data_IF_515199016944
#
_entry.id   IF_515199016944
#
_cell.length_a   1.000
_cell.length_b   1.000
_cell.length_c   1.000
_cell.angle_alpha   90.00
_cell.angle_beta   90.00
_cell.angle_gamma   90.00
#
_symmetry.space_group_name_H-M   'P 1'
#
loop_
_entity.id
_entity.type
_entity.pdbx_description
1 polymer ?
#
# COMPACT_ATOMS: atom_id res chain seq x y z
N UNK A 1 -8.11 9.47 -11.49
CA UNK A 1 -8.01 8.91 -12.69
C UNK A 1 -9.38 8.87 -13.34
N UNK A 2 -9.46 8.80 -14.68
CA UNK A 2 -10.41 9.14 -15.54
C UNK A 2 -10.99 7.62 -15.88
N UNK A 3 -12.98 8.15 -15.69
CA UNK A 3 -13.77 6.95 -16.27
C UNK A 3 -13.18 5.64 -17.37
N UNK A 4 -11.96 6.45 -17.83
CA UNK A 4 -11.78 5.59 -19.52
C UNK A 4 -10.35 4.78 -19.32
N UNK A 5 -9.73 4.16 -18.09
CA UNK A 5 -8.76 3.43 -18.05
C UNK A 5 -9.07 2.25 -18.26
N UNK A 6 -8.52 1.36 -19.03
CA UNK A 6 -8.61 -0.04 -19.19
C UNK A 6 -8.67 -0.89 -17.98
N UNK A 7 -8.92 -1.51 -17.36
CA UNK A 7 -9.39 -2.58 -16.43
C UNK A 7 -7.76 -3.22 -16.12
N UNK A 8 -7.85 -4.45 -17.39
CA UNK A 8 -6.42 -5.19 -17.69
C UNK A 8 -5.67 -4.86 -18.62
N UNK A 9 -4.46 -4.56 -18.87
CA UNK A 9 -2.74 -5.07 -19.77
C UNK A 9 -2.26 -5.54 -19.58
N UNK A 10 -2.65 -6.31 -20.57
CA UNK A 10 -1.37 -7.66 -20.91
C UNK A 10 -0.23 -7.74 -21.72
N UNK A 11 0.92 -7.81 -21.55
CA UNK A 11 2.63 -7.92 -21.82
C UNK A 11 2.80 -9.02 -22.80
N UNK A 12 2.64 -9.11 -23.64
CA UNK A 12 2.98 -10.81 -24.46
C UNK A 12 2.28 -10.66 -25.85
N UNK A 13 3.60 -11.31 -26.66
CA UNK A 13 2.74 -11.75 -28.30
C UNK A 13 2.52 -12.80 -28.20
N UNK A 14 2.95 -14.05 -27.85
CA UNK A 14 2.44 -15.26 -27.76
C UNK A 14 1.23 -15.46 -27.27
N UNK A 15 0.55 -16.16 -28.72
CA UNK A 15 -0.78 -16.56 -28.49
C UNK A 15 -1.43 -17.25 -27.68
N UNK A 16 -0.98 -18.14 -27.14
CA UNK A 16 -1.32 -19.18 -26.18
C UNK A 16 -1.64 -18.33 -24.56
N UNK A 17 -0.58 -17.48 -24.23
CA UNK A 17 -0.82 -16.93 -23.21
C UNK A 17 -2.18 -15.45 -23.14
N UNK A 18 -2.05 -14.60 -24.40
CA UNK A 18 -3.26 -13.96 -25.05
C UNK A 18 -4.20 -14.47 -24.70
N UNK A 19 -4.49 -15.97 -25.46
CA UNK A 19 -5.99 -16.30 -25.24
C UNK A 19 -5.95 -17.02 -24.05
N UNK A 20 -5.45 -17.26 -22.71
CA UNK A 20 -5.31 -17.84 -21.77
C UNK A 20 -6.03 -16.66 -20.75
N UNK A 21 -5.31 -15.72 -21.26
CA UNK A 21 -5.82 -14.20 -20.11
C UNK A 21 -6.71 -13.89 -20.56
N UNK A 22 -7.36 -13.49 -21.95
CA UNK A 22 -8.56 -13.26 -22.01
C UNK A 22 -9.96 -14.49 -22.03
N UNK A 23 -9.57 -15.52 -22.10
CA UNK A 23 -11.15 -16.53 -21.59
C UNK A 23 -10.53 -16.30 -20.37
N UNK A 24 -10.50 -16.29 -19.06
CA UNK A 24 -9.99 -15.65 -17.98
C UNK A 24 -10.67 -14.37 -17.71
N UNK A 25 -10.18 -13.40 -18.17
CA UNK A 25 -11.09 -11.76 -17.96
C UNK A 25 -12.23 -11.85 -18.97
N UNK A 26 -12.52 -12.56 -20.00
CA UNK A 26 -13.77 -12.65 -20.37
C UNK A 26 -14.89 -13.03 -19.03
N UNK A 27 -14.65 -13.97 -18.22
CA UNK A 27 -15.15 -14.43 -17.35
C UNK A 27 -16.08 -12.97 -16.08
N UNK A 28 -15.12 -12.26 -16.36
CA UNK A 28 -15.90 -10.92 -15.73
C UNK A 28 -16.10 -9.55 -16.82
N UNK A 29 -16.48 -9.91 -17.78
CA UNK A 29 -16.89 -9.28 -19.01
C UNK A 29 -16.03 -7.90 -18.92
N UNK A 30 -14.81 -7.94 -19.35
CA UNK A 30 -14.13 -6.88 -18.93
C UNK A 30 -12.78 -7.16 -20.44
N UNK A 31 -12.59 -6.16 -21.08
CA UNK A 31 -11.67 -6.17 -22.55
C UNK A 31 -10.26 -6.57 -21.81
N UNK A 32 -9.17 -6.48 -22.40
CA UNK A 32 -7.66 -7.10 -22.29
C UNK A 32 -7.21 -6.19 -23.78
N UNK A 33 -6.41 -5.16 -22.91
CA UNK A 33 -5.56 -4.31 -23.76
C UNK A 33 -4.10 -5.07 -24.01
N UNK A 34 -3.66 -5.75 -24.74
CA UNK A 34 -2.47 -6.25 -25.39
C UNK A 34 -1.28 -5.15 -25.82
N UNK A 35 -0.37 -5.24 -25.06
CA UNK A 35 1.02 -4.66 -25.37
C UNK A 35 2.09 -5.62 -25.84
N UNK A 36 2.94 -5.21 -26.95
CA UNK A 36 4.22 -6.22 -27.25
C UNK A 36 5.33 -6.04 -25.76
N UNK A 37 5.74 -7.33 -26.15
CA UNK A 37 7.00 -7.43 -25.26
C UNK A 37 8.10 -6.38 -25.34
N UNK A 38 8.37 -6.09 -24.30
CA UNK A 38 9.47 -4.59 -23.94
C UNK A 38 9.03 -3.72 -23.88
N UNK A 39 7.59 -3.45 -24.17
CA UNK A 39 6.53 -2.34 -24.07
C UNK A 39 6.76 -2.01 -22.76
N UNK A 40 6.56 -0.54 -21.90
CA UNK A 40 6.70 0.22 -20.76
C UNK A 40 4.93 0.31 -20.29
N UNK A 41 4.77 0.26 -18.87
CA UNK A 41 3.52 -0.05 -18.50
C UNK A 41 2.54 0.62 -18.47
N UNK A 42 1.28 0.45 -19.35
CA UNK A 42 0.27 0.78 -19.70
C UNK A 42 -0.37 1.36 -18.29
N UNK A 43 -1.42 2.36 -18.83
CA UNK A 43 -2.37 2.57 -17.60
C UNK A 43 -3.62 2.08 -17.82
N UNK A 44 -3.53 0.96 -16.41
CA UNK A 44 -4.37 0.10 -16.05
C UNK A 44 -4.72 -0.64 -14.98
N UNK A 45 -5.71 -0.47 -14.09
CA UNK A 45 -5.99 -1.61 -12.73
C UNK A 45 -5.28 -2.56 -12.74
N UNK A 46 -5.09 -3.65 -13.51
CA UNK A 46 -4.48 -4.77 -13.47
C UNK A 46 -3.57 -4.91 -14.54
N UNK A 47 -2.54 -4.91 -14.28
CA UNK A 47 -1.29 -5.24 -15.20
C UNK A 47 -0.73 -6.74 -14.89
N UNK A 48 -0.96 -7.34 -16.43
CA UNK A 48 -0.67 -9.00 -16.62
C UNK A 48 0.51 -9.05 -17.52
N UNK A 49 1.98 -9.66 -16.56
CA UNK A 49 3.32 -9.75 -17.44
C UNK A 49 3.54 -11.57 -17.82
N UNK A 50 3.60 -11.19 -19.19
CA UNK A 50 4.00 -13.09 -19.53
C UNK A 50 5.63 -13.38 -19.19
N UNK A 51 5.82 -14.10 -18.28
CA UNK A 51 7.35 -14.43 -17.89
C UNK A 51 7.93 -15.32 -18.78
N UNK A 52 7.46 -15.79 -20.00
CA UNK A 52 8.12 -15.98 -21.03
C UNK A 52 8.87 -15.37 -21.62
N UNK A 53 8.49 -14.35 -21.99
CA UNK A 53 8.61 -13.40 -22.84
C UNK A 53 9.73 -12.16 -22.61
N UNK A 54 9.92 -12.24 -20.57
CA UNK A 54 10.60 -11.36 -20.09
C UNK A 54 11.99 -10.88 -20.29
N UNK A 55 12.52 -10.32 -20.88
CA UNK A 55 14.23 -9.67 -20.37
C UNK A 55 14.80 -9.24 -19.43
N UNK A 56 15.91 -9.14 -19.32
CA UNK A 56 16.43 -8.28 -18.14
C UNK A 56 16.90 -7.19 -18.53
N UNK A 57 16.62 -6.72 -19.74
CA UNK A 57 16.23 -5.28 -20.61
C UNK A 57 14.89 -4.28 -19.76
N UNK A 58 14.13 -5.68 -20.14
CA UNK A 58 12.53 -4.87 -20.27
C UNK A 58 12.37 -3.97 -18.75
N UNK A 59 11.66 -3.35 -18.73
CA UNK A 59 11.04 -2.19 -17.66
C UNK A 59 10.27 -3.60 -17.16
N UNK A 60 10.51 -3.11 -15.97
CA UNK A 60 9.13 -3.17 -14.79
C UNK A 60 8.28 -3.07 -15.12
N UNK A 61 6.81 -4.04 -15.37
CA UNK A 61 5.66 -3.73 -15.62
C UNK A 61 4.68 -3.20 -14.73
N UNK A 62 5.17 -2.67 -13.74
CA UNK A 62 4.46 -1.98 -12.50
C UNK A 62 4.06 -0.29 -12.58
N UNK A 63 3.24 -0.04 -11.98
CA UNK A 63 2.78 1.17 -11.98
C UNK A 63 2.32 1.83 -10.66
N UNK A 64 1.90 2.99 -10.32
CA UNK A 64 1.54 3.36 -8.94
C UNK A 64 -0.14 3.38 -9.55
N UNK A 65 -0.44 2.76 -8.14
CA UNK A 65 -1.96 2.84 -8.42
C UNK A 65 -2.79 1.49 -9.09
N UNK A 66 -1.79 0.79 -9.29
CA UNK A 66 -2.22 -0.42 -10.31
C UNK A 66 -1.23 -1.62 -9.98
N UNK A 67 -2.37 -2.71 -9.88
CA UNK A 67 -2.29 -4.19 -9.32
C UNK A 67 -1.04 -4.72 -10.54
N UNK A 68 -0.12 -5.65 -10.25
CA UNK A 68 0.83 -5.98 -11.12
C UNK A 68 0.60 -8.07 -10.84
N UNK A 69 0.86 -8.51 -11.69
CA UNK A 69 1.07 -9.81 -11.27
C UNK A 69 1.37 -10.88 -12.65
N UNK A 70 2.63 -11.30 -12.54
CA UNK A 70 2.80 -11.94 -13.81
C UNK A 70 2.86 -13.01 -13.74
N UNK A 71 2.31 -13.62 -14.75
CA UNK A 71 1.87 -14.88 -15.14
C UNK A 71 3.21 -15.94 -16.37
N UNK A 72 2.59 -17.45 -16.31
CA UNK A 72 3.15 -17.98 -16.57
C UNK A 72 2.35 -19.37 -17.35
N UNK A 73 2.64 -19.73 -18.75
CA UNK A 73 2.00 -21.58 -18.78
C UNK A 73 2.68 -22.69 -18.13
N UNK A 74 1.62 -23.43 -17.64
CA UNK A 74 2.15 -24.70 -16.62
C UNK A 74 3.35 -25.51 -17.59
N UNK A 75 3.76 -25.91 -19.05
CA UNK A 75 4.89 -26.12 -19.63
C UNK A 75 5.71 -25.13 -19.87
N UNK A 76 5.82 -23.78 -19.58
CA UNK A 76 6.13 -23.11 -19.77
C UNK A 76 8.09 -23.07 -19.22
N UNK A 77 9.05 -23.17 -20.00
CA UNK A 77 10.64 -23.53 -19.13
C UNK A 77 10.37 -21.37 -18.83
N UNK A 78 10.35 -21.04 -17.34
CA UNK A 78 10.81 -19.80 -16.85
C UNK A 78 12.80 -19.53 -16.52
N UNK A 79 13.03 -18.70 -17.17
CA UNK A 79 14.32 -18.32 -16.68
C UNK A 79 14.29 -18.02 -15.42
N UNK A 80 15.34 -18.88 -14.67
CA UNK A 80 15.55 -18.33 -13.19
C UNK A 80 15.74 -16.42 -13.24
N UNK A 81 16.19 -15.91 -13.82
CA UNK A 81 16.15 -14.22 -13.34
C UNK A 81 15.19 -13.74 -13.51
N UNK A 82 14.06 -14.47 -14.71
CA UNK A 82 12.71 -13.86 -14.80
C UNK A 82 12.25 -13.87 -13.25
N UNK A 83 12.25 -15.40 -12.93
CA UNK A 83 11.64 -15.58 -11.68
C UNK A 83 12.61 -14.77 -10.10
N UNK A 84 13.13 -14.54 -10.06
CA UNK A 84 13.88 -13.99 -9.07
C UNK A 84 13.32 -12.10 -9.10
N UNK A 85 13.38 -11.46 -10.64
CA UNK A 85 13.12 -10.31 -10.57
C UNK A 85 11.65 -10.20 -10.43
N UNK A 86 10.52 -11.13 -10.48
CA UNK A 86 9.25 -11.21 -9.97
C UNK A 86 9.39 -11.13 -8.85
N UNK A 87 10.10 -11.63 -7.75
CA UNK A 87 10.15 -11.29 -6.45
C UNK A 87 10.70 -10.15 -5.78
N UNK A 88 11.66 -9.65 -6.38
CA UNK A 88 11.97 -8.47 -5.98
C UNK A 88 11.46 -7.22 -6.77
N UNK A 89 10.24 -7.01 -7.72
CA UNK A 89 9.24 -6.50 -8.14
C UNK A 89 8.09 -6.70 -7.21
N UNK A 90 8.09 -7.51 -6.50
CA UNK A 90 6.89 -7.92 -5.38
C UNK A 90 5.19 -7.93 -6.47
N UNK A 91 5.56 -8.33 -7.66
CA UNK A 91 4.16 -8.94 -8.38
C UNK A 91 4.16 -10.22 -7.73
N UNK A 92 4.34 -10.58 -6.07
CA UNK A 92 3.84 -11.95 -5.66
C UNK A 92 4.70 -12.68 -6.52
N UNK A 93 3.73 -14.11 -6.24
CA UNK A 93 3.90 -15.46 -6.98
C UNK A 93 3.71 -15.41 -8.29
N UNK A 94 4.14 -15.94 -9.20
CA UNK A 94 3.50 -16.00 -10.84
C UNK A 94 2.53 -16.95 -10.67
N UNK A 95 1.69 -16.41 -11.46
CA UNK A 95 0.17 -17.18 -11.39
C UNK A 95 0.30 -18.39 -12.94
N UNK A 96 -0.02 -19.62 -12.67
CA UNK A 96 0.43 -20.83 -13.93
C UNK A 96 -1.11 -21.27 -14.32
N UNK A 97 -1.28 -20.98 -15.45
CA UNK A 97 -2.16 -21.00 -16.60
C UNK A 97 -2.44 -22.02 -16.88
N UNK A 98 -3.32 -22.79 -17.04
CA UNK A 98 -4.69 -22.24 -16.83
C UNK A 98 -4.73 -22.83 -14.95
N UNK A 99 -3.46 -23.65 -14.11
CA UNK A 99 -4.07 -23.96 -12.69
C UNK A 99 -4.40 -22.91 -11.91
N UNK A 100 -3.89 -21.80 -11.86
CA UNK A 100 -4.19 -20.60 -11.32
C UNK A 100 -5.21 -19.73 -11.84
N UNK A 101 -6.27 -20.05 -12.97
CA UNK A 101 -7.15 -19.14 -13.46
C UNK A 101 -8.18 -18.30 -12.77
N UNK A 102 -8.70 -19.06 -11.73
CA UNK A 102 -9.51 -18.81 -10.98
C UNK A 102 -9.30 -17.41 -9.80
N UNK A 103 -7.49 -17.72 -9.37
CA UNK A 103 -6.62 -16.55 -8.84
C UNK A 103 -6.87 -15.06 -9.88
N UNK A 104 -6.77 -15.44 -11.28
CA UNK A 104 -6.26 -14.32 -12.16
C UNK A 104 -7.83 -13.47 -12.12
N UNK A 105 -8.97 -14.52 -12.11
CA UNK A 105 -9.98 -13.85 -11.97
C UNK A 105 -10.44 -13.21 -10.73
N UNK A 106 -10.08 -13.54 -10.08
CA UNK A 106 -10.16 -12.97 -8.83
C UNK A 106 -9.45 -11.41 -9.28
N UNK A 107 -8.01 -11.30 -9.25
CA UNK A 107 -7.68 -10.67 -9.49
C UNK A 107 -7.97 -9.11 -10.25
N UNK A 108 -8.71 -9.71 -11.44
CA UNK A 108 -9.51 -9.35 -11.95
C UNK A 108 -10.88 -8.78 -11.94
N UNK A 109 -11.40 -9.26 -11.31
CA UNK A 109 -12.75 -8.81 -10.18
C UNK A 109 -12.51 -7.93 -9.38
N UNK A 110 -11.60 -8.28 -8.66
CA UNK A 110 -10.73 -7.09 -7.43
C UNK A 110 -10.68 -5.77 -8.31
N UNK A 111 -9.65 -5.57 -9.15
CA UNK A 111 -9.25 -4.36 -10.22
C UNK A 111 -10.32 -3.65 -10.53
N UNK A 112 -11.11 -4.67 -11.60
CA UNK A 112 -12.74 -4.37 -11.89
C UNK A 112 -13.64 -3.61 -10.33
N UNK A 113 -13.25 -3.44 -9.14
CA UNK A 113 -14.30 -2.70 -8.52
C UNK A 113 -14.05 -1.51 -8.08
N UNK A 114 -15.11 -0.01 -8.25
CA UNK A 114 -14.84 1.22 -7.75
C UNK A 114 -14.21 1.35 -6.54
N UNK A 115 -13.19 1.78 -6.57
CA UNK A 115 -12.46 2.44 -5.12
C UNK A 115 -12.38 3.60 -5.09
N UNK A 116 -13.78 4.05 -3.39
CA UNK A 116 -13.92 4.92 -3.01
C UNK A 116 -12.99 6.18 -2.84
N UNK A 117 -12.03 5.23 -1.78
CA UNK A 117 -10.80 5.62 -1.34
C UNK A 117 -9.79 6.31 -2.16
N UNK A 118 -9.21 7.32 -1.45
CA UNK A 118 -7.67 7.43 -1.67
C UNK A 118 -6.76 6.97 -1.00
N UNK A 119 -5.86 5.63 -1.77
CA UNK A 119 -5.22 4.89 -0.32
C UNK A 119 -3.64 5.43 -0.44
N UNK A 120 -3.36 5.96 1.24
CA UNK A 120 -1.95 6.25 1.14
C UNK A 120 -1.23 5.44 2.07
N UNK A 121 -0.20 4.89 1.61
CA UNK A 121 0.88 4.11 2.40
C UNK A 121 2.17 4.46 3.13
N UNK A 122 1.72 4.20 4.46
CA UNK A 122 3.01 5.30 4.75
C UNK A 122 4.14 3.98 5.90
N UNK A 123 5.49 4.04 5.68
CA UNK A 123 6.57 3.25 5.88
C UNK A 123 8.04 3.90 6.56
N UNK A 124 8.25 3.45 7.52
CA UNK A 124 9.58 4.38 7.93
C UNK A 124 10.87 3.33 7.26
N UNK A 125 11.47 4.47 6.95
CA UNK A 125 12.93 4.42 6.42
C UNK A 125 13.69 3.31 7.38
N UNK A 126 13.33 3.36 8.63
CA UNK A 126 14.05 2.81 9.78
C UNK A 126 13.00 2.57 11.17
N UNK A 127 13.64 1.60 11.69
CA UNK A 127 13.13 1.21 13.03
C UNK A 127 12.97 2.79 14.05
N UNK A 128 12.11 2.77 14.66
CA UNK A 128 11.60 3.89 15.22
C UNK A 128 11.51 5.31 14.27
N UNK A 129 11.24 5.32 13.18
CA UNK A 129 11.15 6.82 12.57
C UNK A 129 9.81 7.40 12.55
N UNK A 130 8.66 7.00 13.26
CA UNK A 130 7.49 7.30 13.73
C UNK A 130 6.44 6.95 12.05
N UNK A 131 6.79 6.12 11.61
CA UNK A 131 5.36 5.48 10.26
C UNK A 131 3.80 5.44 11.06
N UNK A 132 3.92 4.46 11.71
CA UNK A 132 2.51 3.88 12.66
C UNK A 132 1.78 5.17 13.35
N UNK A 133 2.99 6.29 14.00
CA UNK A 133 2.19 7.44 14.04
C UNK A 133 1.80 8.19 13.18
N UNK A 134 2.32 8.56 11.76
CA UNK A 134 2.25 9.34 10.86
C UNK A 134 0.80 8.52 10.40
N UNK A 135 0.65 7.97 10.45
CA UNK A 135 -0.78 6.44 9.79
C UNK A 135 -1.55 6.89 10.67
N UNK A 136 -1.65 6.53 12.08
CA UNK A 136 -2.43 7.13 13.00
C UNK A 136 -3.25 8.33 13.11
N UNK A 137 -2.02 9.39 12.94
CA UNK A 137 -2.26 11.25 13.22
C UNK A 137 -3.44 11.02 11.79
N UNK A 138 -2.86 10.46 10.41
CA UNK A 138 -3.13 10.91 9.26
C UNK A 138 -4.68 10.53 9.19
N UNK A 139 -4.89 8.77 9.54
CA UNK A 139 -6.01 8.48 9.69
C UNK A 139 -7.23 9.91 10.74
N UNK A 140 -6.67 10.05 11.83
CA UNK A 140 -7.23 11.13 12.65
C UNK A 140 -7.83 11.87 12.08
N UNK A 141 -6.49 12.61 11.63
CA UNK A 141 -7.10 14.27 10.92
C UNK A 141 -8.33 13.99 9.72
N UNK A 142 -8.08 13.25 8.71
CA UNK A 142 -8.83 13.13 8.28
C UNK A 142 -10.41 12.85 8.74
N UNK A 143 -10.46 12.19 9.85
CA UNK A 143 -11.94 11.56 10.25
C UNK A 143 -12.42 13.27 10.69
N UNK A 144 -11.38 13.95 11.21
CA UNK A 144 -11.83 15.24 11.73
C UNK A 144 -12.06 16.33 10.55
N UNK A 145 -11.70 15.96 9.47
CA UNK A 145 -12.02 16.64 8.71
C UNK A 145 -13.33 16.02 7.55
N UNK A 146 -14.09 14.90 8.31
CA UNK A 146 -15.01 14.84 8.01
C UNK A 146 -14.88 13.12 6.61
N UNK A 147 -13.66 12.93 6.64
CA UNK A 147 -13.66 11.44 5.49
C UNK A 147 -13.69 10.45 6.68
N UNK A 148 -14.84 9.72 5.51
CA UNK A 148 -14.78 8.26 6.41
C UNK A 148 -13.75 7.84 5.95
N UNK A 149 -13.03 6.65 6.96
CA UNK A 149 -11.52 6.74 7.08
C UNK A 149 -11.58 5.07 7.83
N UNK A 150 -10.76 4.41 7.00
CA UNK A 150 -10.10 3.20 7.64
C UNK A 150 -8.22 3.08 7.87
N UNK A 151 -8.18 3.05 8.67
CA UNK A 151 -6.40 2.35 8.90
C UNK A 151 -5.92 0.75 9.03
N UNK A 152 -5.60 0.40 8.61
CA UNK A 152 -4.91 -1.17 8.47
C UNK A 152 -3.56 -1.44 8.58
N UNK A 153 -3.47 -2.06 9.38
CA UNK A 153 -1.63 -2.30 9.70
C UNK A 153 -1.37 -3.58 9.27
N UNK A 154 -0.19 -3.18 8.50
CA UNK A 154 0.79 -4.40 7.50
C UNK A 154 2.22 -4.65 8.04
N UNK A 155 2.50 -3.86 8.90
CA UNK A 155 3.60 -4.13 9.46
C UNK A 155 3.58 -5.17 11.27
N UNK A 156 3.81 -6.74 10.66
CA UNK A 156 4.08 -7.81 11.74
C UNK A 156 4.91 -7.66 12.42
N UNK A 157 5.96 -6.97 12.13
CA UNK A 157 7.28 -6.76 12.82
C UNK A 157 6.93 -5.95 14.45
N UNK A 158 6.07 -5.37 14.61
CA UNK A 158 5.93 -4.24 15.62
C UNK A 158 5.01 -4.80 16.87
N UNK A 159 4.60 -3.88 18.09
CA UNK A 159 3.48 -4.70 18.63
C UNK A 159 1.93 -3.98 18.30
N UNK A 160 1.37 -3.66 17.17
CA UNK A 160 0.58 -3.99 16.72
C UNK A 160 -0.22 -2.13 16.95
N UNK A 161 -0.59 -1.69 15.61
CA UNK A 161 -1.53 -0.60 15.75
C UNK A 161 -2.51 -0.48 17.04
N UNK A 162 -2.87 -1.25 17.62
CA UNK A 162 -3.94 -1.57 18.47
C UNK A 162 -3.41 -0.79 19.86
N UNK A 163 -2.31 -1.62 20.28
CA UNK A 163 -1.69 -0.85 21.40
C UNK A 163 -1.22 0.32 21.08
N UNK A 164 -1.15 0.55 19.79
CA UNK A 164 -0.55 2.15 19.80
C UNK A 164 -1.31 3.33 20.27
N UNK A 165 -2.81 3.15 19.97
CA UNK A 165 -4.19 3.25 19.57
C UNK A 165 -4.80 3.52 21.09
N UNK A 166 -4.32 2.52 22.10
CA UNK A 166 -4.97 2.20 23.12
C UNK A 166 -6.55 1.37 22.80
N UNK A 167 -6.69 0.74 22.06
CA UNK A 167 -8.04 -0.33 21.45
C UNK A 167 -7.73 -1.95 21.48
N UNK A 168 -6.27 -2.59 21.87
CA UNK A 168 -5.92 -3.84 22.00
C UNK A 168 -7.29 -4.48 22.84
N UNK A 169 -8.01 -3.92 23.71
CA UNK A 169 -9.39 -4.71 24.17
C UNK A 169 -10.74 -3.73 23.72
N UNK A 170 -10.48 -3.86 22.90
CA UNK A 170 -11.32 -3.42 21.92
C UNK A 170 -12.31 -4.12 21.11
N UNK A 171 -13.61 -4.98 21.47
CA UNK A 171 -14.29 -5.65 20.59
C UNK A 171 -14.26 -5.65 18.87
N UNK A 172 -13.87 -6.56 17.91
CA UNK A 172 -14.42 -6.19 16.62
C UNK A 172 -12.98 -7.27 15.80
N UNK A 173 -13.35 -7.53 14.91
CA UNK A 173 -12.16 -8.30 14.25
C UNK A 173 -10.81 -7.68 14.13
N UNK A 174 -9.90 -8.58 14.04
CA UNK A 174 -8.55 -8.61 13.75
C UNK A 174 -8.31 -8.87 12.34
N UNK A 175 -7.10 -9.02 11.72
CA UNK A 175 -6.60 -10.53 10.08
C UNK A 175 -6.71 -11.30 11.26
N UNK A 176 -6.19 -11.88 12.17
CA UNK A 176 -6.12 -12.97 12.40
C UNK A 176 -7.45 -13.98 12.47
N UNK A 177 -8.30 -12.74 12.70
CA UNK A 177 -9.91 -13.22 12.57
C UNK A 177 -10.61 -13.31 11.29
N UNK A 178 -10.09 -12.56 10.05
CA UNK A 178 -10.48 -13.02 8.42
C UNK A 178 -9.70 -14.29 8.08
N UNK A 179 -8.12 -14.56 8.69
CA UNK A 179 -7.74 -15.92 8.26
C UNK A 179 -8.87 -17.24 8.38
N UNK A 180 -9.79 -17.37 9.07
CA UNK A 180 -10.65 -18.48 9.84
C UNK A 180 -11.97 -18.50 8.97
N UNK A 181 -12.31 -17.27 7.70
CA UNK A 181 -13.97 -17.74 7.39
C UNK A 181 -13.38 -17.67 6.23
N UNK A 182 -13.90 -18.57 5.58
CA UNK A 182 -14.49 -18.94 4.25
C UNK A 182 -15.72 -18.05 3.77
N UNK A 183 -15.08 -16.96 2.79
CA UNK A 183 -16.13 -15.93 2.45
C UNK A 183 -15.02 -14.68 2.61
N UNK A 184 -15.38 -13.98 1.28
CA UNK A 184 -15.59 -12.25 1.55
C UNK A 184 -16.09 -11.92 2.03
N UNK A 185 -15.87 -10.70 3.25
CA UNK A 185 -16.81 -10.03 3.83
C UNK A 185 -16.96 -8.58 2.93
N UNK A 186 -18.58 -8.37 2.88
CA UNK A 186 -19.08 -7.31 1.83
C UNK A 186 -18.56 -6.06 2.63
N UNK A 187 -18.27 -4.57 1.84
CA UNK A 187 -17.23 -3.54 2.68
C UNK A 187 -18.04 -3.28 3.70
N UNK A 188 -19.01 -2.79 3.50
CA UNK A 188 -20.26 -2.64 4.69
C UNK A 188 -20.36 -3.19 6.28
N UNK A 189 -20.41 -4.81 5.63
CA UNK A 189 -20.23 -5.80 7.20
C UNK A 189 -18.75 -5.61 7.86
N UNK A 190 -17.63 -5.71 6.65
CA UNK A 190 -16.11 -5.58 7.13
C UNK A 190 -16.25 -4.38 7.92
N UNK A 191 -16.49 -3.29 7.20
CA UNK A 191 -16.26 -2.04 7.98
C UNK A 191 -17.09 -1.72 9.29
N UNK A 192 -18.08 -2.20 9.72
CA UNK A 192 -18.89 -2.52 11.05
C UNK A 192 -18.40 -3.74 11.59
N UNK A 193 -17.72 -4.34 11.72
CA UNK A 193 -16.87 -5.21 12.19
C UNK A 193 -15.55 -4.79 12.83
N UNK A 194 -15.38 -3.36 12.16
CA UNK A 194 -14.17 -3.42 12.83
C UNK A 194 -14.20 -2.65 14.26
N UNK A 195 -13.05 -2.55 15.05
CA UNK A 195 -13.25 -1.63 16.21
C UNK A 195 -12.94 -0.11 15.41
N UNK A 196 -13.18 0.61 16.47
CA UNK A 196 -13.67 2.48 16.28
C UNK A 196 -12.87 2.54 16.98
N UNK A 197 -11.59 4.26 16.31
CA UNK A 197 -10.90 4.04 17.47
C UNK A 197 -10.91 6.18 16.60
N UNK A 198 -11.78 6.50 18.09
CA UNK A 198 -12.47 8.13 17.25
C UNK A 198 -13.21 8.11 15.61
N UNK A 199 -13.78 7.39 15.62
CA UNK A 199 -14.47 7.03 14.34
C UNK A 199 -13.21 7.08 13.03
N UNK A 200 -12.45 6.40 12.95
CA UNK A 200 -11.47 5.68 12.40
C UNK A 200 -11.89 4.16 12.51
N UNK A 201 -12.14 3.25 11.27
CA UNK A 201 -11.99 1.89 11.31
C UNK A 201 -10.41 1.30 11.53
N UNK A 202 -10.33 0.64 12.39
CA UNK A 202 -9.20 0.03 12.47
C UNK A 202 -9.03 -1.81 12.31
N UNK A 203 -8.48 -2.21 10.89
CA UNK A 203 -7.92 -3.48 10.93
C UNK A 203 -5.89 -4.12 11.50
N UNK A 204 -6.24 -4.22 12.69
CA UNK A 204 -4.55 -4.38 13.27
C UNK A 204 -4.60 -6.13 13.35
N UNK A 205 -2.97 -5.92 12.96
CA UNK A 205 -2.75 -7.50 13.55
C UNK A 205 -2.26 -7.07 15.57
N UNK A 206 -2.32 -8.13 15.43
CA UNK A 206 -2.12 -8.53 16.92
C UNK A 206 -1.44 -9.72 16.93
N UNK A 207 -0.74 -10.22 18.38
CA UNK A 207 -0.15 -11.37 18.66
C UNK A 207 -0.70 -12.54 18.01
N UNK A 208 -1.89 -12.81 17.29
CA UNK A 208 -2.32 -13.69 16.89
C UNK A 208 -1.62 -14.38 15.22
N UNK A 209 -1.30 -12.59 14.74
CA UNK A 209 -0.33 -13.08 13.34
C UNK A 209 -1.40 -11.57 12.55
N UNK A 210 -0.41 -11.28 11.52
CA UNK A 210 -0.87 -10.30 10.57
C UNK A 210 -1.37 -10.85 9.13
N UNK A 211 -2.04 -10.16 8.11
CA UNK A 211 -2.60 -10.63 6.90
C UNK A 211 -1.46 -11.65 6.11
N UNK A 212 -2.03 -12.06 5.82
CA UNK A 212 -1.63 -13.35 4.41
C UNK A 212 -2.01 -12.29 3.04
N UNK A 213 -0.88 -12.52 2.21
CA UNK A 213 -0.97 -11.55 1.15
C UNK A 213 -2.61 -11.93 0.06
N UNK A 214 -3.26 -12.73 -0.25
CA UNK A 214 -4.57 -12.96 -0.77
C UNK A 214 -5.61 -12.44 -0.16
N UNK A 215 -6.30 -13.08 1.19
CA UNK A 215 -6.92 -12.56 1.71
C UNK A 215 -6.72 -10.95 2.56
N UNK A 216 -5.28 -10.64 2.98
CA UNK A 216 -5.57 -9.07 3.02
C UNK A 216 -5.44 -8.47 2.28
N UNK A 217 -5.36 -8.66 0.79
CA UNK A 217 -5.87 -7.39 -0.52
C UNK A 217 -6.91 -7.76 -0.53
N UNK A 218 -7.76 -8.34 -0.22
CA UNK A 218 -9.70 -8.35 -0.45
C UNK A 218 -9.95 -7.78 0.30
N UNK A 219 -9.55 -7.63 1.78
CA UNK A 219 -10.35 -6.94 2.90
C UNK A 219 -9.99 -5.40 2.89
N UNK A 220 -8.46 -5.20 2.46
CA UNK A 220 -8.12 -3.71 2.30
C UNK A 220 -8.98 -3.25 0.62
N UNK A 221 -9.39 -4.03 -0.16
CA UNK A 221 -10.41 -3.36 -1.38
C UNK A 221 -11.49 -3.35 -1.05
N UNK A 222 -12.15 -3.94 0.05
CA UNK A 222 -13.65 -3.53 0.55
C UNK A 222 -13.55 -2.38 1.39
N UNK A 223 -12.27 -2.16 1.99
CA UNK A 223 -12.08 -1.08 2.97
C UNK A 223 -11.81 0.15 1.99
N UNK A 224 -11.29 0.06 1.38
CA UNK A 224 -11.51 1.05 0.09
C UNK A 224 -12.70 1.15 -0.74
N UNK A 225 -13.48 0.67 -0.63
CA UNK A 225 -15.09 0.55 -1.79
C UNK A 225 -15.78 1.25 -0.45
N UNK A 226 -15.47 1.26 0.64
CA UNK A 226 -16.20 1.60 1.82
C UNK A 226 -16.11 3.34 2.30
N UNK A 227 -14.64 3.57 2.12
CA UNK A 227 -13.93 4.70 3.30
C UNK A 227 -13.94 5.62 1.51
N UNK A 228 -13.69 6.78 1.68
CA UNK A 228 -12.72 8.05 1.39
C UNK A 228 -11.17 7.90 1.54
N UNK A 229 -10.97 7.89 2.84
CA UNK A 229 -9.61 7.28 2.82
C UNK A 229 -9.28 6.17 3.34
N UNK A 230 -7.95 5.51 2.72
CA UNK A 230 -7.49 4.20 3.59
C UNK A 230 -6.12 4.55 3.81
N UNK A 231 -5.83 4.73 5.19
CA UNK A 231 -4.11 4.54 5.52
C UNK A 231 -3.47 3.34 5.63
N UNK A 232 -2.51 2.52 5.24
CA UNK A 232 -2.25 1.84 5.20
C UNK A 232 -0.67 1.76 6.01
N UNK A 233 -0.69 1.58 6.97
CA UNK A 233 1.03 1.17 8.04
C UNK A 233 1.32 0.05 7.62
N UNK A 234 2.68 0.12 6.66
CA UNK A 234 3.39 -0.40 5.74
C UNK A 234 4.56 -1.06 6.13
N UNK A 235 5.01 -1.92 5.76
CA UNK A 235 6.42 -3.08 6.32
C UNK A 235 7.16 -2.27 5.41
N UNK A 236 8.61 -2.50 5.58
CA UNK A 236 9.92 -2.26 4.96
C UNK A 236 9.70 -2.98 3.77
N UNK A 237 9.58 -4.32 3.64
CA UNK A 237 9.81 -5.02 2.80
C UNK A 237 8.38 -5.92 1.82
N UNK A 238 7.44 -5.11 1.57
CA UNK A 238 6.23 -6.14 1.04
C UNK A 238 5.48 -5.47 -0.21
N UNK A 239 6.45 -5.40 -1.22
CA UNK A 239 5.76 -4.31 -2.35
C UNK A 239 4.22 -4.51 -2.80
N UNK A 240 3.85 -6.26 -2.68
CA UNK A 240 2.23 -6.24 -2.61
C UNK A 240 1.17 -5.62 -2.62
N UNK A 241 1.52 -4.66 -0.89
CA UNK A 241 0.73 -3.55 -0.54
C UNK A 241 1.07 -2.31 -0.80
N UNK A 242 2.18 -1.80 -1.42
CA UNK A 242 2.55 -0.77 -2.00
C UNK A 242 2.10 -0.29 -3.42
N UNK A 243 1.78 -1.78 -4.39
CA UNK A 243 0.81 -1.67 -5.12
C UNK A 243 -0.65 -0.97 -5.15
N UNK A 244 -1.23 -1.47 -4.09
CA UNK A 244 -2.56 -0.88 -3.39
C UNK A 244 -2.51 0.71 -3.25
N UNK A 245 -0.94 1.39 -3.09
CA UNK A 245 -1.46 2.61 -2.21
C UNK A 245 -1.49 3.54 -3.68
N UNK A 246 -1.95 4.61 -3.82
CA UNK A 246 -1.86 5.87 -4.35
C UNK A 246 -0.55 6.45 -4.38
N UNK A 247 -0.13 6.83 -3.14
CA UNK A 247 0.70 7.74 -2.29
C UNK A 247 1.24 6.98 -1.30
N UNK A 248 3.14 6.38 -1.22
CA UNK A 248 3.68 6.07 -0.33
C UNK A 248 4.30 7.28 0.52
N UNK A 249 3.84 7.54 1.56
CA UNK A 249 4.91 8.57 2.62
C UNK A 249 6.09 7.67 3.10
N UNK A 250 7.15 8.01 2.79
CA UNK A 250 8.39 7.23 3.66
C UNK A 250 9.03 8.39 4.72
N UNK A 251 8.84 7.91 6.30
CA UNK A 251 8.89 8.51 6.84
C UNK A 251 10.55 8.77 7.50
N UNK A 252 10.89 9.63 7.29
CA UNK A 252 12.61 9.85 8.00
C UNK A 252 13.02 10.49 8.82
N UNK A 253 14.01 11.09 9.89
CA UNK A 253 14.37 11.99 10.07
C UNK A 253 15.44 12.56 9.99
N UNK A 254 15.82 13.81 9.94
CA UNK A 254 16.61 14.42 9.52
C UNK A 254 18.09 14.49 10.10
N UNK A 255 18.50 13.21 9.76
CA UNK A 255 20.12 12.64 10.00
C UNK A 255 20.68 12.23 9.21
N UNK A 256 21.98 11.80 8.61
CA UNK A 256 22.14 10.95 7.80
C UNK A 256 21.88 9.79 7.34
N UNK A 257 21.99 8.49 8.32
CA UNK A 257 21.90 7.33 8.78
C UNK A 257 20.35 6.99 8.04
N UNK A 258 20.00 8.33 8.97
CA UNK A 258 18.29 8.13 8.21
C UNK A 258 17.85 8.27 7.14
N UNK A 259 18.55 9.42 6.38
CA UNK A 259 18.57 9.75 4.96
C UNK A 259 18.69 8.62 3.81
N UNK A 260 20.14 7.86 4.46
CA UNK A 260 20.81 6.96 3.57
C UNK A 260 19.63 5.27 3.98
N UNK A 261 19.12 5.68 4.61
CA UNK A 261 18.17 4.17 4.66
C UNK A 261 17.12 4.86 4.02
N UNK A 262 16.44 6.17 3.88
CA UNK A 262 15.81 6.29 2.49
C UNK A 262 15.65 5.71 1.55
N UNK A 263 17.28 6.42 1.11
CA UNK A 263 17.33 6.57 -0.41
C UNK A 263 17.44 4.94 -0.74
N UNK A 264 18.01 3.87 0.60
CA UNK A 264 18.20 2.35 0.05
C UNK A 264 17.07 2.11 0.42
N UNK A 265 15.63 2.37 1.15
CA UNK A 265 14.36 2.07 0.64
C UNK A 265 13.67 2.54 -1.10
N UNK A 266 13.80 3.41 -1.20
CA UNK A 266 13.52 4.15 -2.51
C UNK A 266 13.80 3.38 -3.72
N UNK A 267 15.64 2.99 -3.23
CA UNK A 267 16.15 2.36 -4.39
C UNK A 267 15.55 1.12 -4.46
N UNK A 268 15.03 0.18 -4.00
CA UNK A 268 14.43 -0.64 -3.76
C UNK A 268 12.34 -1.04 -3.96
N UNK A 269 11.96 0.01 -3.51
CA UNK A 269 10.72 0.67 -3.66
C UNK A 269 9.67 0.25 -5.27
N UNK A 270 8.94 -0.66 -5.35
CA UNK A 270 8.30 -0.57 -6.62
C UNK A 270 6.67 -0.44 -6.20
N UNK A 271 6.09 0.47 -7.09
CA UNK A 271 4.79 0.75 -6.57
C UNK A 271 4.33 1.93 -6.00
N UNK A 272 2.99 2.92 -6.26
CA UNK A 272 2.89 3.97 -5.86
C UNK A 272 3.82 5.40 -5.59
N UNK A 273 3.51 6.34 -5.65
CA UNK A 273 4.01 7.02 -5.79
C UNK A 273 4.33 8.29 -4.45
N UNK A 274 6.52 7.67 -4.55
CA UNK A 274 6.87 7.75 -3.03
C UNK A 274 7.36 9.33 -2.90
N UNK A 275 6.68 9.81 -2.13
CA UNK A 275 6.98 10.98 -1.10
C UNK A 275 7.62 11.34 -0.06
N UNK A 276 8.45 11.93 0.41
CA UNK A 276 9.52 11.97 1.76
C UNK A 276 8.90 12.56 2.86
N UNK A 277 8.65 12.28 3.76
CA UNK A 277 7.85 12.93 5.03
C UNK A 277 9.01 13.15 6.00
N UNK A 278 10.26 14.25 6.55
CA UNK A 278 11.56 14.40 7.42
C UNK A 278 10.61 15.33 8.80
N UNK A 279 11.21 14.31 9.62
CA UNK A 279 11.01 15.05 10.96
C UNK A 279 12.29 15.42 11.41
N UNK A 280 12.19 16.58 11.97
CA UNK A 280 13.92 17.19 12.67
C UNK A 280 13.25 17.95 13.73
N UNK A 281 14.62 19.54 13.90
CA UNK A 281 15.40 19.87 12.99
C UNK A 281 16.43 19.02 12.99
N UNK A 282 17.32 18.70 12.54
CA UNK A 282 18.99 17.45 12.48
C UNK A 282 19.22 18.40 14.01
N UNK A 283 20.29 17.72 14.72
CA UNK A 283 21.17 18.06 15.50
C UNK A 283 22.02 18.88 14.64
N UNK A 284 22.80 18.54 13.46
CA UNK A 284 23.93 19.40 12.86
C UNK A 284 23.51 19.60 11.16
N UNK A 285 22.50 20.50 11.67
CA UNK A 285 21.82 21.39 10.40
C UNK A 285 21.58 20.97 9.19
N UNK A 286 21.64 19.49 8.98
CA UNK A 286 20.91 19.24 7.78
C UNK A 286 19.45 19.50 8.01
N UNK A 287 19.37 19.84 6.62
CA UNK A 287 17.82 20.35 6.60
C UNK A 287 16.86 19.17 5.89
N UNK A 288 15.55 19.04 5.46
CA UNK A 288 14.33 17.95 5.11
C UNK A 288 14.76 18.44 3.70
N UNK A 289 15.13 19.31 3.01
CA UNK A 289 15.51 19.43 1.29
C UNK A 289 17.02 18.80 1.00
N UNK A 290 17.77 18.99 1.95
CA UNK A 290 18.94 18.07 1.65
C UNK A 290 18.65 16.71 2.05
N UNK A 291 17.81 16.03 2.61
CA UNK A 291 17.62 14.42 2.87
C UNK A 291 16.97 14.27 1.29
N UNK A 292 15.66 14.87 1.11
CA UNK A 292 15.08 14.95 -0.14
C UNK A 292 15.73 14.60 -1.15
N UNK A 293 16.76 15.68 -1.34
CA UNK A 293 17.62 15.34 -2.73
C UNK A 293 18.56 14.15 -2.93
N UNK A 294 19.41 14.04 -1.52
CA UNK A 294 20.29 13.20 -1.04
C UNK A 294 19.48 11.59 -1.27
N UNK A 295 18.02 11.91 -1.25
CA UNK A 295 17.21 10.52 -1.45
C UNK A 295 16.46 10.38 -3.13
N UNK A 296 16.82 11.30 -3.61
CA UNK A 296 16.40 11.15 -4.79
C UNK A 296 14.00 11.23 -4.74
N UNK A 297 14.06 11.50 -3.93
CA UNK A 297 12.15 11.64 -3.54
C UNK A 297 12.06 12.96 -3.16
N UNK A 298 10.40 13.00 -3.55
CA UNK A 298 9.60 14.70 -3.53
C UNK A 298 9.66 14.29 -2.09
N UNK A 299 10.21 15.46 -1.51
CA UNK A 299 9.89 16.15 -0.58
C UNK A 299 8.23 16.93 -0.11
N UNK A 300 7.56 16.10 0.71
CA UNK A 300 5.88 15.97 0.81
C UNK A 300 5.58 17.22 2.50
N UNK A 301 6.41 16.51 2.97
CA UNK A 301 6.13 17.30 4.60
C UNK A 301 7.27 17.38 5.51
N UNK A 302 7.92 18.30 5.83
CA UNK A 302 8.68 18.54 7.09
C UNK A 302 8.08 18.89 8.08
N UNK A 303 8.31 18.12 9.44
CA UNK A 303 7.39 18.46 10.61
C UNK A 303 8.70 18.45 11.61
N UNK A 304 8.23 19.02 12.83
CA UNK A 304 9.29 19.17 14.24
C UNK A 304 8.83 17.44 14.67
N UNK A 305 9.66 17.19 15.83
CA UNK A 305 9.51 15.91 17.01
C UNK A 305 8.44 16.68 17.63
N UNK A 306 7.46 15.49 18.29
CA UNK A 306 6.60 16.09 18.97
C UNK A 306 7.43 14.62 20.43
N UNK A 307 8.14 15.70 21.29
CA UNK A 307 8.82 15.44 22.12
C UNK A 307 7.97 14.77 23.40
N UNK A 308 6.42 15.76 23.47
CA UNK A 308 5.65 14.98 24.60
C UNK A 308 5.17 13.48 24.44
N UNK A 309 5.46 12.96 22.66
CA UNK A 309 4.46 11.80 22.25
C UNK A 309 4.67 10.75 23.09
N UNK A 310 5.97 10.40 23.37
CA UNK A 310 6.56 9.01 24.26
C UNK A 310 6.13 9.03 25.05
N UNK A 311 5.61 10.17 26.36
CA UNK A 311 5.42 10.20 27.60
C UNK A 311 3.86 10.51 27.26
N UNK A 312 3.26 10.64 26.71
CA UNK A 312 1.69 11.26 26.00
C UNK A 312 0.89 9.55 25.67
N UNK A 313 1.86 8.82 25.20
CA UNK A 313 1.59 7.22 24.65
C UNK A 313 1.38 6.61 25.93
N UNK A 314 2.32 6.52 27.12
CA UNK A 314 2.65 5.65 28.53
C UNK A 314 1.73 6.47 29.43
N UNK A 315 0.28 7.69 28.91
CA UNK A 315 -0.80 8.12 29.50
C UNK A 315 -1.87 7.69 28.63
N UNK A 316 -1.90 6.55 27.70
CA UNK A 316 -2.92 6.39 26.85
C UNK A 316 -3.29 7.43 25.54
N UNK A 317 -2.88 8.64 25.69
CA UNK A 317 -2.86 9.63 24.62
C UNK A 317 -2.42 9.20 23.15
N UNK A 318 -3.45 8.89 21.97
CA UNK A 318 -2.92 7.82 20.94
C UNK A 318 -2.34 8.97 20.01
N UNK A 319 -1.37 8.57 19.15
CA UNK A 319 -1.24 9.55 18.15
C UNK A 319 -2.32 10.30 17.37
N UNK A 320 -2.08 12.28 16.99
CA UNK A 320 -2.81 12.87 16.57
C UNK A 320 -3.93 13.41 17.44
N UNK A 321 -4.05 13.01 18.89
CA UNK A 321 -5.10 13.61 19.51
C UNK A 321 -4.93 15.16 20.05
N UNK A 322 -3.39 15.46 20.21
CA UNK A 322 -2.93 16.12 20.33
C UNK A 322 -3.35 17.65 19.03
N UNK A 323 -4.34 18.10 19.01
CA UNK A 323 -5.16 18.80 17.98
C UNK A 323 -4.05 19.55 17.20
N UNK A 324 -3.01 20.68 18.40
CA UNK A 324 -2.17 21.94 18.75
C UNK A 324 -0.87 20.78 18.62
N UNK A 325 -0.58 19.50 18.00
CA UNK A 325 0.94 18.85 17.99
C UNK A 325 1.45 19.42 16.96
N UNK A 326 2.73 19.01 16.60
CA UNK A 326 3.58 18.80 15.36
C UNK A 326 3.23 18.09 14.46
N UNK A 327 2.86 16.99 14.94
CA UNK A 327 2.51 15.71 14.19
C UNK A 327 1.04 15.57 13.87
N UNK A 328 -0.18 16.27 14.20
CA UNK A 328 -1.17 16.83 13.67
C UNK A 328 -1.16 17.82 12.71
N UNK A 329 -0.10 18.43 12.79
CA UNK A 329 -0.41 19.83 11.59
C UNK A 329 0.84 18.93 10.34
N UNK A 330 1.98 18.04 10.33
CA UNK A 330 2.45 16.76 9.98
C UNK A 330 1.07 16.41 8.81
N UNK A 331 0.54 15.43 9.59
CA UNK A 331 -0.93 14.76 8.98
C UNK A 331 -1.42 15.69 7.98
N UNK A 332 -2.00 16.99 8.44
CA UNK A 332 -2.88 17.57 7.44
C UNK A 332 -2.13 18.49 6.77
N UNK A 333 -0.89 18.66 6.79
CA UNK A 333 -0.15 19.31 5.44
C UNK A 333 0.00 17.74 4.34
N UNK A 334 0.18 16.22 5.12
CA UNK A 334 0.61 15.56 4.00
C UNK A 334 -1.23 15.50 3.50
N UNK A 335 -2.13 15.27 3.96
CA UNK A 335 -3.60 15.29 3.52
C UNK A 335 -3.91 16.48 2.49
N UNK A 336 -3.10 17.56 2.70
CA UNK A 336 -2.87 19.03 1.74
C UNK A 336 -2.50 18.55 0.63
N UNK A 337 -1.14 17.88 0.54
CA UNK A 337 -0.82 17.52 -0.68
C UNK A 337 -0.68 16.77 -1.42
N UNK A 338 -2.32 16.30 -1.19
CA UNK A 338 -3.03 15.28 -1.99
C UNK A 338 -4.49 15.56 -2.58
N UNK A 339 -4.34 17.27 -1.96
CA UNK A 339 -6.09 17.56 -2.53
C UNK A 339 -7.01 17.01 -1.49
N UNK A 340 -6.54 16.20 -0.29
CA UNK A 340 -8.25 15.48 0.33
C UNK A 340 -8.80 15.94 0.92
N UNK A 341 -8.49 17.59 1.49
CA UNK A 341 -9.15 18.43 2.83
C UNK A 341 -8.51 19.92 2.23
N UNK A 342 -9.25 20.65 2.22
CA UNK A 342 -8.97 21.80 2.11
C UNK A 342 -8.13 22.85 2.62
N UNK A 343 -7.97 23.38 2.35
CA UNK A 343 -7.28 24.85 3.20
C UNK A 343 -7.35 25.12 4.42
#
# INVERSE_FOLDING_TARGET
MSQDEPIVALRSARTDVIDAVREVVALADRPVVVHPPGAGPAPARLLVDSLEERTPEDPLWVRPGSRSVAVRMQDADVSSPALRRTHASGEGRPLQLPADAQELLTLVRTAARERRAKVIGVVGARGGAGASCLAAALARTAVDRGLGTALADLDTCGAGVDLLLGIEHSGGLRWADLSTGDGSLPHDQLAAALPSWGGVRVLSADWRGGPDTSQGSEALDALAAGHDLLVLDLPRAQAVWAGMCDVVYVVTTCDVMSGAAARMLAAGWQGGDLRLVVRGPAPGGLTAAEVAQACGLTLAVSMREERSLAAALERGVAPGENRRGPLRRGALAALRDLDLVDE
#
